data_IF_299098997274
#
_entry.id   IF_299098997274
#
_cell.length_a   1.000
_cell.length_b   1.000
_cell.length_c   1.000
_cell.angle_alpha   90.00
_cell.angle_beta   90.00
_cell.angle_gamma   90.00
#
_symmetry.space_group_name_H-M   'P 1'
#
loop_
_entity.id
_entity.type
_entity.pdbx_description
1 polymer ?
#
# COMPACT_ATOMS: atom_id res chain seq x y z
N UNK A 1 -24.69 36.40 8.27
CA UNK A 1 -23.54 35.49 8.60
C UNK A 1 -23.92 34.42 6.78
N UNK A 2 -22.87 34.38 5.86
CA UNK A 2 -22.99 34.32 4.74
C UNK A 2 -22.47 32.77 4.36
N UNK A 3 -23.39 31.48 4.66
CA UNK A 3 -22.92 30.45 4.15
C UNK A 3 -22.19 30.19 2.87
N UNK A 4 -21.00 30.04 2.96
CA UNK A 4 -19.81 30.03 1.92
C UNK A 4 -19.95 28.32 0.98
N UNK A 5 -20.74 28.05 0.09
CA UNK A 5 -20.55 26.68 -0.37
C UNK A 5 -19.48 25.90 -0.24
N UNK A 6 -18.55 26.80 -0.74
CA UNK A 6 -16.52 26.42 -0.96
C UNK A 6 -16.26 26.29 -0.12
N UNK A 7 -16.58 26.26 1.15
CA UNK A 7 -16.03 25.67 2.28
C UNK A 7 -15.95 24.45 2.74
N UNK A 8 -15.02 23.86 1.75
CA UNK A 8 -14.21 22.99 2.04
C UNK A 8 -13.86 22.20 3.71
N UNK A 9 -14.90 21.14 4.20
CA UNK A 9 -14.61 21.34 5.56
C UNK A 9 -12.86 20.74 5.78
N UNK A 10 -12.43 20.81 6.90
CA UNK A 10 -10.95 19.76 7.03
C UNK A 10 -11.06 18.28 7.44
N UNK A 11 -11.33 17.94 6.35
CA UNK A 11 -11.16 16.23 6.46
C UNK A 11 -9.91 15.69 7.44
N UNK A 12 -10.10 15.70 8.71
CA UNK A 12 -9.53 15.20 9.92
C UNK A 12 -8.60 13.20 9.50
N UNK A 13 -7.69 13.64 9.63
CA UNK A 13 -6.59 12.01 8.97
C UNK A 13 -5.85 11.70 8.21
N UNK A 14 -5.05 12.16 7.71
CA UNK A 14 -3.96 12.18 6.36
C UNK A 14 -4.18 12.90 5.58
N UNK A 15 -3.13 13.73 5.51
CA UNK A 15 -2.74 15.10 4.41
C UNK A 15 -3.47 15.12 3.30
N UNK A 16 -4.18 16.09 2.66
CA UNK A 16 -4.40 16.60 2.01
C UNK A 16 -3.53 16.56 0.11
N UNK A 17 -3.96 15.72 -0.37
CA UNK A 17 -3.33 16.07 -1.65
C UNK A 17 -4.42 16.98 -2.50
N UNK A 18 -5.10 17.87 -2.28
CA UNK A 18 -5.43 18.23 -3.20
C UNK A 18 -4.61 18.39 -4.75
N UNK A 19 -5.63 17.82 -5.48
CA UNK A 19 -4.93 18.00 -6.99
C UNK A 19 -4.81 19.59 -7.76
N UNK A 20 -3.68 19.66 -7.12
CA UNK A 20 -3.50 21.42 -7.81
C UNK A 20 -3.10 21.25 -8.77
N UNK A 21 -3.09 22.18 -10.35
CA UNK A 21 -2.33 22.41 -11.11
C UNK A 21 -0.53 22.01 -11.51
N UNK A 22 -0.46 20.72 -11.11
CA UNK A 22 1.07 20.02 -11.49
C UNK A 22 1.07 20.16 -12.84
N UNK A 23 2.54 20.64 -13.35
CA UNK A 23 2.47 20.65 -14.57
C UNK A 23 2.63 19.22 -15.13
N UNK A 24 2.20 18.85 -16.48
CA UNK A 24 1.59 17.38 -17.32
C UNK A 24 2.79 16.47 -16.80
N UNK A 25 4.36 16.86 -16.88
CA UNK A 25 5.24 16.02 -17.01
C UNK A 25 5.36 15.41 -15.34
N UNK A 26 4.83 16.35 -14.63
CA UNK A 26 4.85 15.64 -13.11
C UNK A 26 3.61 14.31 -13.00
N UNK A 27 2.31 14.74 -13.35
CA UNK A 27 1.23 14.24 -13.55
C UNK A 27 1.94 12.51 -14.21
N UNK A 28 2.55 12.53 -15.46
CA UNK A 28 2.99 11.71 -15.99
C UNK A 28 3.77 10.58 -15.79
N UNK A 29 5.05 10.98 -14.50
CA UNK A 29 5.90 10.57 -13.97
C UNK A 29 5.29 9.50 -12.46
N UNK A 30 4.65 10.31 -12.20
CA UNK A 30 4.01 10.00 -10.67
C UNK A 30 3.08 8.88 -11.07
N UNK A 31 2.31 9.01 -11.91
CA UNK A 31 1.99 7.22 -12.18
C UNK A 31 2.27 6.20 -13.14
N UNK A 32 3.94 6.17 -13.20
CA UNK A 32 4.89 5.10 -13.07
C UNK A 32 5.57 4.70 -11.83
N UNK A 33 5.25 5.83 -10.79
CA UNK A 33 5.96 5.77 -9.56
C UNK A 33 5.06 4.55 -8.89
N UNK A 34 5.81 3.32 -7.84
CA UNK A 34 5.20 2.46 -6.64
C UNK A 34 5.71 3.10 -5.24
N UNK A 35 5.60 3.48 -4.62
CA UNK A 35 6.19 3.73 -3.26
C UNK A 35 5.89 2.27 -2.56
N UNK A 36 7.07 1.52 -1.97
CA UNK A 36 7.26 0.26 -1.07
C UNK A 36 7.71 0.68 0.00
N UNK A 37 7.80 -0.04 1.22
CA UNK A 37 8.41 -0.04 2.38
C UNK A 37 8.11 -1.36 3.36
N UNK A 38 9.42 -1.85 3.19
CA UNK A 38 9.66 -3.05 4.07
C UNK A 38 10.59 -2.88 5.40
N UNK A 39 9.87 -3.22 6.08
CA UNK A 39 10.49 -2.81 7.93
C UNK A 39 10.73 -4.45 8.58
N UNK A 40 12.14 -4.86 8.23
CA UNK A 40 12.15 -5.90 8.86
C UNK A 40 12.59 -5.97 10.78
N UNK A 41 11.79 -6.71 11.28
CA UNK A 41 12.09 -6.73 12.90
C UNK A 41 12.41 -7.93 13.42
N UNK A 42 13.47 -7.83 14.64
CA UNK A 42 14.16 -8.89 15.33
C UNK A 42 15.70 -9.24 14.45
N UNK A 43 16.38 -9.74 15.55
CA UNK A 43 17.62 -10.44 15.39
C UNK A 43 17.69 -11.03 14.46
N UNK A 44 16.99 -11.74 14.17
CA UNK A 44 17.14 -12.77 12.76
C UNK A 44 15.89 -12.67 11.60
N UNK A 45 15.31 -11.47 11.65
CA UNK A 45 14.40 -11.28 11.06
C UNK A 45 13.07 -11.84 10.69
N UNK A 46 12.85 -12.11 12.08
CA UNK A 46 11.82 -13.23 11.97
C UNK A 46 10.55 -12.54 11.98
N UNK A 47 10.01 -10.89 11.96
CA UNK A 47 8.77 -10.42 11.46
C UNK A 47 9.27 -9.46 10.73
N UNK A 48 8.59 -9.34 9.08
CA UNK A 48 8.63 -8.60 7.88
C UNK A 48 7.54 -7.64 8.43
N UNK A 49 7.57 -6.53 7.86
CA UNK A 49 6.30 -5.87 7.82
C UNK A 49 6.16 -4.91 6.28
N UNK A 50 5.34 -5.22 5.78
CA UNK A 50 5.42 -4.87 4.04
C UNK A 50 4.55 -3.74 3.73
N UNK A 51 4.64 -2.66 3.40
CA UNK A 51 3.52 -1.37 3.16
C UNK A 51 4.00 -0.40 1.69
N UNK A 52 2.91 -0.57 0.84
CA UNK A 52 2.94 0.19 -0.52
C UNK A 52 1.89 0.88 -0.68
N UNK A 53 2.25 1.57 -1.77
CA UNK A 53 1.61 2.50 -2.63
C UNK A 53 1.49 2.50 -3.87
N UNK A 54 0.26 2.40 -4.83
CA UNK A 54 0.67 2.44 -6.15
C UNK A 54 -0.37 3.45 -6.81
N UNK A 55 0.54 4.44 -7.18
CA UNK A 55 -0.20 5.88 -7.49
C UNK A 55 -1.10 5.91 -8.53
N UNK A 56 -0.73 4.71 -9.79
CA UNK A 56 -1.47 4.85 -11.01
C UNK A 56 -2.47 4.53 -10.74
N UNK A 57 -2.97 3.25 -10.03
CA UNK A 57 -3.95 2.33 -9.58
C UNK A 57 -4.94 3.58 -8.51
N UNK A 58 -4.64 4.36 -7.67
CA UNK A 58 -5.41 5.41 -7.29
C UNK A 58 -5.60 6.02 -7.92
N UNK A 59 -5.42 6.89 -9.11
CA UNK A 59 -5.46 7.72 -10.42
C UNK A 59 -6.69 6.91 -10.96
N UNK A 60 -6.61 5.66 -11.72
CA UNK A 60 -7.90 4.69 -12.45
C UNK A 60 -8.74 4.64 -11.92
N UNK A 61 -8.73 4.16 -10.13
CA UNK A 61 -9.81 3.23 -9.71
C UNK A 61 -10.38 4.71 -8.63
N UNK A 62 -9.76 5.86 -8.47
CA UNK A 62 -10.93 6.79 -7.86
C UNK A 62 -12.49 6.95 -8.18
N UNK A 63 -13.00 6.96 -8.03
CA UNK A 63 -14.19 7.26 -8.44
C UNK A 63 -14.88 8.48 -7.91
N UNK A 64 -14.90 9.76 -8.84
CA UNK A 64 -15.65 11.38 -8.99
C UNK A 64 -16.19 11.25 -7.43
N UNK A 65 -16.94 10.57 -7.12
CA UNK A 65 -17.19 11.03 -5.83
C UNK A 65 -17.22 9.88 -4.49
N UNK A 66 -15.63 9.35 -4.73
CA UNK A 66 -15.94 8.71 -2.90
C UNK A 66 -13.98 8.39 -3.01
N UNK A 67 -13.73 9.06 -1.81
CA UNK A 67 -12.02 8.73 -2.00
C UNK A 67 -11.83 7.38 -1.48
N UNK A 68 -11.06 6.89 -2.38
CA UNK A 68 -10.99 5.09 -2.62
C UNK A 68 -9.42 4.68 -1.52
N UNK A 69 -8.99 3.66 -1.03
CA UNK A 69 -8.37 3.40 -0.60
C UNK A 69 -7.07 2.37 -1.68
N UNK A 70 -7.89 2.57 -3.07
CA UNK A 70 -7.25 1.78 -4.05
C UNK A 70 -6.03 2.16 -4.14
N UNK A 71 -5.02 1.02 -4.16
CA UNK A 71 -3.90 0.65 -4.45
C UNK A 71 -2.95 0.96 -3.67
N UNK A 72 -3.69 1.00 -2.19
CA UNK A 72 -2.55 0.77 -1.09
C UNK A 72 -2.49 -1.12 -0.60
N UNK A 73 -1.67 -1.56 -0.58
CA UNK A 73 -0.93 -2.92 -0.05
C UNK A 73 -0.07 -2.60 0.89
N UNK A 74 -0.50 -3.84 1.99
CA UNK A 74 -0.05 -4.21 3.32
C UNK A 74 0.64 -5.44 3.20
N UNK A 75 1.68 -6.08 4.04
CA UNK A 75 1.80 -7.43 4.01
C UNK A 75 2.70 -7.66 5.55
N UNK A 76 2.57 -8.49 6.34
CA UNK A 76 3.07 -9.51 6.98
C UNK A 76 3.88 -10.36 6.64
N UNK A 77 5.15 -10.41 7.55
CA UNK A 77 6.11 -11.90 6.98
C UNK A 77 6.32 -12.13 8.14
N UNK A 78 6.18 -13.88 8.58
CA UNK A 78 6.70 -14.68 9.77
C UNK A 78 7.67 -15.88 9.95
N UNK A 79 9.05 -15.28 9.89
CA UNK A 79 9.80 -16.83 9.45
C UNK A 79 9.69 -17.30 10.96
N UNK A 80 9.77 -18.93 10.88
CA UNK A 80 9.69 -19.91 11.60
C UNK A 80 10.57 -20.96 11.49
N UNK A 81 11.87 -20.87 11.99
CA UNK A 81 12.64 -21.66 11.58
C UNK A 81 13.59 -21.85 10.11
N UNK A 82 12.99 -22.63 9.63
CA UNK A 82 13.25 -22.72 8.43
C UNK A 82 12.34 -22.35 7.72
N UNK A 83 10.76 -22.69 7.49
CA UNK A 83 9.73 -21.82 6.92
C UNK A 83 9.31 -20.17 7.02
N UNK A 84 9.03 -19.70 6.31
CA UNK A 84 8.76 -18.22 6.25
C UNK A 84 7.18 -18.10 5.59
N UNK A 85 6.72 -17.61 6.37
CA UNK A 85 5.19 -17.15 6.19
C UNK A 85 4.85 -15.87 6.08
N UNK A 86 4.24 -15.98 4.66
CA UNK A 86 3.90 -14.57 3.89
C UNK A 86 2.65 -14.51 3.59
N UNK A 87 1.74 -13.21 4.13
CA UNK A 87 0.45 -12.95 3.84
C UNK A 87 0.30 -11.05 3.63
N UNK A 88 -0.25 -10.84 2.20
CA UNK A 88 -0.46 -10.22 1.70
C UNK A 88 -1.76 -9.11 1.49
N UNK A 89 -1.91 -8.47 1.51
CA UNK A 89 -3.40 -7.92 1.34
C UNK A 89 -3.26 -6.09 0.43
N UNK A 90 -4.11 -6.77 -0.75
CA UNK A 90 -3.86 -5.67 -1.26
C UNK A 90 -5.59 -5.09 -1.31
N UNK A 91 -5.66 -3.61 -1.51
CA UNK A 91 -6.83 -3.00 -1.54
C UNK A 91 -7.30 -2.50 -3.17
N UNK A 92 -8.05 -3.41 -3.89
CA UNK A 92 -7.79 -3.02 -5.18
C UNK A 92 -9.09 -2.04 -6.01
N UNK A 93 -10.32 -2.15 -5.10
CA UNK A 93 -11.05 -1.33 -5.30
C UNK A 93 -12.41 -1.33 -4.47
N UNK A 94 -12.64 -0.16 -4.07
CA UNK A 94 -13.99 0.19 -3.24
C UNK A 94 -14.66 -1.49 -2.69
N UNK A 95 -14.94 -1.92 -3.36
CA UNK A 95 -16.08 -3.16 -3.22
C UNK A 95 -15.19 -4.51 -2.45
N UNK A 96 -13.78 -4.04 -2.75
CA UNK A 96 -12.96 -5.68 -2.21
C UNK A 96 -11.40 -5.20 -2.33
N UNK A 97 -10.44 -6.50 -1.66
CA UNK A 97 -8.93 -6.35 -1.47
C UNK A 97 -8.78 -8.04 -2.33
N UNK A 98 -7.17 -7.86 -2.90
CA UNK A 98 -7.19 -9.57 -2.39
C UNK A 98 -6.50 -9.76 -1.60
N UNK A 99 -6.08 -11.07 -1.06
CA UNK A 99 -5.49 -11.40 -0.12
C UNK A 99 -4.21 -12.86 -0.40
N UNK A 100 -3.45 -12.03 -0.42
CA UNK A 100 -2.14 -13.61 -0.47
C UNK A 100 -1.66 -14.29 0.24
N UNK A 101 -1.82 -15.28 0.39
CA UNK A 101 -1.27 -16.48 1.32
C UNK A 101 0.41 -17.14 1.14
N UNK A 102 1.37 -16.93 1.35
CA UNK A 102 2.45 -17.75 0.87
C UNK A 102 3.21 -18.22 1.84
N UNK A 103 3.92 -19.38 1.76
CA UNK A 103 4.34 -20.33 2.42
C UNK A 103 5.99 -20.80 1.77
N UNK A 104 7.18 -20.27 2.14
CA UNK A 104 8.01 -20.60 1.82
C UNK A 104 9.54 -21.40 2.43
N UNK A 105 10.19 -21.63 2.16
CA UNK A 105 11.35 -22.91 2.47
C UNK A 105 12.50 -23.06 2.29
N UNK A 106 13.97 -22.70 2.62
CA UNK A 106 15.41 -23.17 1.87
C UNK A 106 15.55 -24.34 2.37
N UNK A 107 15.43 -25.03 1.20
CA UNK A 107 16.06 -26.69 1.13
C UNK A 107 17.63 -26.80 1.34
N UNK A 108 18.22 -26.14 0.95
CA UNK A 108 19.54 -26.05 1.66
C UNK A 108 19.89 -26.13 3.34
N UNK A 109 18.82 -25.40 4.06
CA UNK A 109 18.46 -25.92 4.90
C UNK A 109 18.64 -27.20 5.66
N UNK A 110 18.09 -27.95 4.71
CA UNK A 110 17.83 -29.72 5.18
C UNK A 110 18.62 -30.18 4.71
N UNK A 111 20.22 -30.08 3.98
CA UNK A 111 20.71 -30.66 3.38
C UNK A 111 22.01 -30.52 4.54
N UNK A 112 22.19 -29.39 6.07
CA UNK A 112 23.31 -28.85 6.32
C UNK A 112 23.12 -29.54 8.11
N UNK A 113 22.01 -30.47 7.88
CA UNK A 113 22.07 -30.98 9.31
C UNK A 113 22.64 -32.41 9.64
#
# INVERSE_FOLDING_TARGET
LYDDPNAEEPGFFIGDTHAEDGNPWFDTFFRHFVFNGEFLFGKKENFRVRLGYNHLRHKELTPTNLRSLAGFTFGLGLKVNRFRLEYGREVWHLAGGVHHIGISSNINSFLKG
#
